data_IF_216662270670
#
_entry.id   IF_216662270670
#
_cell.length_a   1.000
_cell.length_b   1.000
_cell.length_c   1.000
_cell.angle_alpha   90.00
_cell.angle_beta   90.00
_cell.angle_gamma   90.00
#
_symmetry.space_group_name_H-M   'P 1'
#
loop_
_entity.id
_entity.type
_entity.pdbx_description
1 polymer ?
#
# COMPACT_ATOMS: atom_id res chain seq x y z
N UNK A 1 -45.31 -3.12 42.96
CA UNK A 1 -45.16 -2.35 41.93
C UNK A 1 -44.00 -2.90 41.68
N UNK A 2 -43.57 -3.67 40.54
CA UNK A 2 -42.36 -3.85 40.33
C UNK A 2 -41.89 -2.81 38.77
N UNK A 3 -40.74 -2.22 38.93
CA UNK A 3 -40.07 -1.44 38.17
C UNK A 3 -39.08 -2.01 37.60
N UNK A 4 -39.47 -2.93 36.31
CA UNK A 4 -38.79 -3.21 35.37
C UNK A 4 -37.36 -2.28 34.75
N UNK A 5 -36.36 -3.18 35.75
CA UNK A 5 -35.16 -2.33 34.61
C UNK A 5 -35.13 -2.69 33.22
N UNK A 6 -35.07 -1.60 32.48
CA UNK A 6 -34.63 -1.49 31.16
C UNK A 6 -33.88 -2.77 30.48
N UNK A 7 -34.90 -3.40 30.15
CA UNK A 7 -34.09 -4.74 29.19
C UNK A 7 -32.77 -4.13 28.07
N UNK A 8 -31.52 -4.04 28.41
CA UNK A 8 -30.33 -3.85 27.35
C UNK A 8 -30.57 -3.73 26.09
N UNK A 9 -30.72 -2.83 25.38
CA UNK A 9 -30.92 -3.02 23.64
C UNK A 9 -30.07 -3.78 23.16
N UNK A 10 -30.17 -4.94 22.18
CA UNK A 10 -29.24 -5.46 21.67
C UNK A 10 -28.53 -5.03 21.26
N UNK A 11 -26.83 -4.63 21.28
CA UNK A 11 -25.72 -4.12 20.47
C UNK A 11 -26.39 -3.90 18.83
N UNK A 12 -26.56 -2.66 18.82
CA UNK A 12 -26.97 -2.34 16.80
C UNK A 12 -25.69 -2.86 16.47
N UNK A 13 -26.19 -3.57 15.37
CA UNK A 13 -25.21 -3.53 14.49
C UNK A 13 -24.57 -2.60 14.06
N UNK A 14 -23.24 -2.11 14.09
CA UNK A 14 -22.60 -1.13 13.77
C UNK A 14 -22.98 -0.74 11.88
N UNK A 15 -22.79 -1.91 11.17
CA UNK A 15 -22.57 -1.63 9.72
C UNK A 15 -24.38 -1.45 9.56
N UNK A 16 -25.58 -1.44 9.96
CA UNK A 16 -26.91 -1.11 10.32
C UNK A 16 -27.12 0.23 10.64
N UNK A 17 -26.53 0.67 11.52
CA UNK A 17 -26.24 2.30 11.92
C UNK A 17 -26.04 2.86 10.80
N UNK A 18 -24.46 2.61 10.44
CA UNK A 18 -24.26 3.18 9.16
C UNK A 18 -24.85 3.92 8.33
N UNK A 19 -25.35 2.45 7.66
CA UNK A 19 -26.43 2.33 6.40
C UNK A 19 -27.34 3.37 7.00
N UNK A 20 -28.40 2.99 7.36
CA UNK A 20 -28.96 3.72 7.67
C UNK A 20 -28.96 5.30 7.71
N UNK A 21 -27.65 5.68 8.50
CA UNK A 21 -26.99 7.36 8.80
C UNK A 21 -26.56 8.01 7.61
N UNK A 22 -25.97 7.40 6.91
CA UNK A 22 -25.63 7.49 5.20
C UNK A 22 -26.15 7.58 4.38
N UNK A 23 -27.37 6.97 4.39
CA UNK A 23 -28.50 6.99 3.23
C UNK A 23 -27.91 5.92 2.25
N UNK A 24 -27.11 5.07 2.65
CA UNK A 24 -26.77 3.35 1.69
C UNK A 24 -27.59 3.03 0.87
N UNK A 25 -27.32 2.74 -0.28
CA UNK A 25 -27.99 1.98 -1.26
C UNK A 25 -28.15 0.22 -0.87
N UNK A 26 -28.90 -0.18 -0.72
CA UNK A 26 -29.52 -1.55 -0.71
C UNK A 26 -28.30 -2.41 -1.12
N UNK A 27 -28.07 -2.34 -2.52
CA UNK A 27 -26.67 -2.76 -3.03
C UNK A 27 -25.75 -3.06 -2.43
N UNK A 28 -25.12 -1.58 -2.05
CA UNK A 28 -23.70 -1.37 -0.75
C UNK A 28 -24.05 -1.80 0.22
N UNK A 29 -24.92 -1.93 1.27
CA UNK A 29 -25.59 -2.82 2.62
C UNK A 29 -25.45 -4.09 2.33
N UNK A 30 -25.74 -4.72 1.33
CA UNK A 30 -25.30 -6.24 0.87
C UNK A 30 -24.32 -6.40 0.83
N UNK A 31 -23.48 -6.08 -0.20
CA UNK A 31 -22.10 -5.89 -0.35
C UNK A 31 -20.82 -5.61 0.81
N UNK A 32 -21.73 -4.71 1.64
CA UNK A 32 -20.86 -4.63 2.92
C UNK A 32 -20.89 -5.31 4.28
N UNK A 33 -22.09 -6.01 4.37
CA UNK A 33 -22.81 -7.14 5.14
C UNK A 33 -21.69 -8.51 5.07
N UNK A 34 -21.80 -8.46 3.22
CA UNK A 34 -20.50 -9.74 3.13
C UNK A 34 -19.14 -9.65 3.52
N UNK A 35 -18.23 -8.31 3.79
CA UNK A 35 -17.24 -8.49 4.03
C UNK A 35 -17.01 -8.48 5.27
N UNK A 36 -18.06 -9.14 6.49
CA UNK A 36 -17.85 -9.23 8.00
C UNK A 36 -17.04 -10.42 8.41
N UNK A 37 -17.81 -11.53 7.47
CA UNK A 37 -17.07 -13.11 7.09
C UNK A 37 -15.71 -12.68 6.62
N UNK A 38 -15.34 -11.90 6.06
CA UNK A 38 -13.65 -11.76 5.50
C UNK A 38 -12.55 -12.01 6.34
N UNK A 39 -11.82 -12.55 6.07
CA UNK A 39 -10.38 -12.68 6.95
C UNK A 39 -9.79 -11.41 6.79
N UNK A 40 -9.47 -10.71 8.41
CA UNK A 40 -9.01 -9.21 8.48
C UNK A 40 -9.94 -7.90 8.74
N UNK A 41 -11.35 -8.51 8.83
CA UNK A 41 -12.63 -7.35 8.35
C UNK A 41 -12.63 -6.98 10.11
N UNK A 42 -12.71 -7.91 10.78
CA UNK A 42 -12.45 -7.88 12.69
C UNK A 42 -12.12 -6.46 12.82
N UNK A 43 -10.78 -5.62 12.82
CA UNK A 43 -10.56 -4.60 13.47
C UNK A 43 -11.42 -3.57 12.58
N UNK A 44 -11.76 -3.27 11.24
CA UNK A 44 -12.58 -2.61 10.38
C UNK A 44 -14.02 -2.82 10.72
N UNK A 45 -14.88 -3.63 11.57
CA UNK A 45 -15.75 -3.13 12.36
C UNK A 45 -15.89 -2.72 13.79
N UNK A 46 -14.69 -3.30 14.23
CA UNK A 46 -14.22 -2.34 16.04
C UNK A 46 -14.64 -0.86 15.52
N UNK A 47 -13.75 -0.53 14.72
CA UNK A 47 -13.65 1.03 14.02
C UNK A 47 -15.21 1.35 13.83
N UNK A 48 -15.77 0.88 12.84
CA UNK A 48 -17.30 1.33 12.74
C UNK A 48 -17.94 1.38 13.90
N UNK A 49 -18.04 0.68 14.97
CA UNK A 49 -18.61 0.36 15.97
C UNK A 49 -18.02 1.57 17.28
N UNK A 50 -17.12 1.98 17.23
CA UNK A 50 -16.21 2.83 17.90
C UNK A 50 -16.89 4.49 17.11
N UNK A 51 -17.00 4.39 16.11
CA UNK A 51 -17.35 6.37 15.20
C UNK A 51 -18.15 6.57 15.92
N UNK A 52 -19.59 6.24 16.49
CA UNK A 52 -20.39 6.64 16.87
C UNK A 52 -20.15 7.91 18.35
N UNK A 53 -18.95 6.88 18.81
CA UNK A 53 -19.05 7.54 20.27
C UNK A 53 -17.23 9.06 19.71
N UNK A 54 -17.49 8.65 18.72
CA UNK A 54 -15.86 10.02 18.48
C UNK A 54 -16.81 11.34 18.01
N UNK A 55 -15.92 12.46 18.70
CA UNK A 55 -16.25 13.63 18.61
C UNK A 55 -16.48 14.30 17.12
N UNK A 56 -15.56 13.72 16.40
CA UNK A 56 -15.97 13.91 14.90
C UNK A 56 -17.88 13.64 14.18
N UNK A 57 -18.05 12.77 14.97
CA UNK A 57 -19.53 12.27 15.32
C UNK A 57 -20.50 12.64 16.46
N UNK A 58 -20.11 12.61 17.62
CA UNK A 58 -20.96 12.75 18.58
C UNK A 58 -21.70 14.20 18.76
N UNK A 59 -22.83 13.79 17.89
CA UNK A 59 -23.86 15.10 17.75
C UNK A 59 -25.08 14.57 17.23
N UNK A 60 -26.04 14.45 18.43
CA UNK A 60 -27.39 13.95 17.83
C UNK A 60 -28.11 15.12 16.75
N UNK A 61 -28.59 15.00 15.71
CA UNK A 61 -28.17 14.21 15.06
C UNK A 61 -26.29 14.36 14.46
N UNK A 62 -25.82 13.30 14.20
CA UNK A 62 -24.53 13.48 14.02
C UNK A 62 -23.99 14.34 12.64
N UNK A 63 -22.70 14.91 12.68
CA UNK A 63 -22.62 15.87 11.84
C UNK A 63 -22.43 15.72 10.26
N UNK A 64 -22.95 15.98 9.50
CA UNK A 64 -23.79 16.18 8.25
C UNK A 64 -22.25 15.74 6.83
N UNK A 65 -21.14 16.18 7.13
CA UNK A 65 -19.71 15.94 6.46
C UNK A 65 -19.29 14.98 6.73
N UNK A 66 -19.15 14.43 8.61
CA UNK A 66 -18.17 13.37 8.50
C UNK A 66 -20.10 11.53 8.59
N UNK A 67 -20.60 12.26 8.48
CA UNK A 67 -21.38 10.94 7.57
C UNK A 67 -21.30 10.86 6.61
N UNK A 68 -21.32 11.78 5.56
CA UNK A 68 -21.10 12.21 4.20
C UNK A 68 -20.05 11.36 3.72
N UNK A 69 -18.97 11.51 4.13
CA UNK A 69 -17.43 11.06 4.31
C UNK A 69 -17.10 9.41 4.54
N UNK A 70 -18.29 9.26 5.40
CA UNK A 70 -17.97 7.70 6.10
C UNK A 70 -19.14 7.01 4.92
N UNK A 71 -20.15 7.79 4.24
CA UNK A 71 -21.29 6.78 3.10
C UNK A 71 -19.73 6.96 1.90
N UNK A 72 -19.24 7.65 2.13
CA UNK A 72 -17.99 7.72 0.61
C UNK A 72 -16.89 6.47 1.28
N UNK A 73 -16.61 6.20 2.28
CA UNK A 73 -15.60 4.93 2.74
C UNK A 73 -16.38 3.64 2.29
N UNK A 74 -17.23 4.01 2.73
CA UNK A 74 -18.28 2.62 2.89
C UNK A 74 -18.91 2.11 1.57
N UNK A 75 -19.19 3.08 0.61
CA UNK A 75 -19.36 2.67 -0.63
C UNK A 75 -18.17 2.39 -1.24
N UNK A 76 -16.76 2.79 -1.25
CA UNK A 76 -15.57 2.45 -1.82
C UNK A 76 -15.49 1.00 -1.67
N UNK A 77 -15.36 0.93 0.09
CA UNK A 77 -15.12 -0.63 0.32
C UNK A 77 -15.52 -1.82 -0.04
N UNK A 78 -17.29 -1.30 -0.51
CA UNK A 78 -18.08 -2.24 -0.23
C UNK A 78 -17.69 -2.75 -1.93
N UNK A 79 -17.09 -1.38 -3.08
CA UNK A 79 -17.17 -2.22 -4.71
C UNK A 79 -15.65 -2.08 -5.08
N UNK A 80 -14.60 -1.82 -3.89
CA UNK A 80 -13.26 -1.94 -4.41
C UNK A 80 -12.31 -2.85 -3.78
N UNK A 81 -11.43 -4.17 -3.85
CA UNK A 81 -10.88 -4.74 -3.35
C UNK A 81 -9.58 -4.13 -2.70
N UNK A 82 -9.02 -3.54 -3.56
CA UNK A 82 -7.94 -2.59 -3.11
C UNK A 82 -8.41 -1.55 -2.44
N UNK A 83 -9.21 -0.67 -1.68
CA UNK A 83 -9.42 -0.05 -0.71
C UNK A 83 -10.22 -0.76 -0.10
N UNK A 84 -10.51 -1.98 -0.01
CA UNK A 84 -11.47 -2.56 1.00
C UNK A 84 -10.22 -3.39 1.87
N UNK A 85 -8.95 -4.21 1.57
CA UNK A 85 -7.93 -4.28 1.84
C UNK A 85 -7.25 -3.22 2.37
N UNK A 86 -6.91 -1.75 2.02
CA UNK A 86 -6.60 -1.00 2.32
C UNK A 86 -7.51 -0.72 4.16
N UNK A 87 -8.69 -0.57 3.81
CA UNK A 87 -9.38 -0.29 5.19
C UNK A 87 -9.16 -1.34 6.25
N UNK A 88 -8.77 -2.59 5.75
CA UNK A 88 -8.70 -3.83 7.09
C UNK A 88 -7.17 -3.32 7.63
N UNK A 89 -6.15 -3.26 6.44
CA UNK A 89 -4.78 -3.48 6.95
C UNK A 89 -4.55 -1.83 7.64
N UNK A 90 -5.32 -0.92 7.28
CA UNK A 90 -5.06 0.51 8.69
C UNK A 90 -5.76 0.18 9.85
N UNK A 91 -7.31 -0.25 9.53
CA UNK A 91 -8.55 -0.50 10.61
C UNK A 91 -7.52 -1.71 12.01
N UNK A 92 -6.59 -2.25 11.78
CA UNK A 92 -5.92 -3.13 12.81
C UNK A 92 -5.17 -2.21 14.18
N UNK A 93 -5.07 -1.10 13.56
CA UNK A 93 -4.78 -0.19 15.56
C UNK A 93 -6.06 0.08 16.08
N UNK A 94 -7.09 0.19 15.28
CA UNK A 94 -8.71 -0.03 16.00
C UNK A 94 -9.01 -0.38 16.69
N UNK A 95 -8.36 -1.60 17.58
CA UNK A 95 -9.08 -2.67 19.05
C UNK A 95 -8.13 -1.78 19.91
N UNK A 96 -7.48 -0.90 20.32
CA UNK A 96 -6.82 -0.22 21.43
C UNK A 96 -8.16 0.42 21.49
N UNK A 97 -8.33 0.87 22.93
CA UNK A 97 -9.53 1.82 23.66
C UNK A 97 -9.30 2.83 23.67
N UNK A 98 -8.95 3.43 22.22
CA UNK A 98 -8.69 4.97 22.33
C UNK A 98 -9.66 5.79 21.12
N UNK A 99 -10.42 5.92 21.56
CA UNK A 99 -11.50 7.48 20.62
C UNK A 99 -10.60 8.10 19.34
N UNK A 100 -9.62 8.79 20.01
CA UNK A 100 -8.78 9.66 18.90
C UNK A 100 -7.88 8.91 18.11
N UNK A 101 -7.72 7.78 18.34
CA UNK A 101 -7.08 6.55 17.16
C UNK A 101 -7.93 6.22 16.38
N UNK A 102 -9.22 5.76 16.64
CA UNK A 102 -10.37 5.68 15.47
C UNK A 102 -10.07 7.32 14.82
N UNK A 103 -10.25 8.74 15.30
CA UNK A 103 -10.27 9.57 14.23
C UNK A 103 -9.45 9.67 13.62
N UNK A 104 -8.06 9.21 13.92
CA UNK A 104 -6.55 9.28 12.99
C UNK A 104 -7.04 8.29 11.70
N UNK A 105 -7.18 6.99 12.30
CA UNK A 105 -7.78 6.10 11.07
C UNK A 105 -8.48 6.69 10.39
N UNK A 106 -9.50 6.82 10.71
CA UNK A 106 -11.02 7.43 9.69
C UNK A 106 -10.23 8.62 8.90
N UNK A 107 -9.78 9.74 9.17
CA UNK A 107 -8.66 10.74 9.13
C UNK A 107 -8.48 9.81 7.60
N UNK A 108 -7.45 9.14 8.16
CA UNK A 108 -6.31 8.22 6.92
C UNK A 108 -7.06 7.59 5.81
N UNK A 109 -8.66 6.65 6.06
CA UNK A 109 -9.51 6.43 5.09
C UNK A 109 -9.90 7.39 4.38
N UNK A 110 -10.41 8.81 5.22
CA UNK A 110 -11.14 9.59 4.64
C UNK A 110 -10.08 9.90 2.84
N UNK A 111 -8.76 10.53 3.62
CA UNK A 111 -7.63 10.76 2.41
C UNK A 111 -7.42 9.63 1.40
N UNK A 112 -7.53 8.28 1.49
CA UNK A 112 -7.21 7.52 0.75
C UNK A 112 -8.77 7.38 0.20
N UNK A 113 -9.55 7.52 0.13
CA UNK A 113 -11.11 7.30 -0.38
C UNK A 113 -11.00 8.32 -1.31
N UNK A 114 -10.08 9.66 -1.53
CA UNK A 114 -9.81 10.68 -2.28
C UNK A 114 -8.69 10.05 -3.47
N UNK A 115 -8.22 9.19 -3.21
CA UNK A 115 -6.95 8.85 -4.28
C UNK A 115 -7.63 8.02 -5.29
N UNK A 116 -7.38 9.16 -6.35
CA UNK A 116 -7.80 9.05 -8.31
C UNK A 116 -8.06 7.07 -8.75
N UNK A 117 -6.60 6.86 -7.88
CA UNK A 117 -6.26 5.29 -8.44
C UNK A 117 -6.99 4.15 -7.74
N UNK A 118 -8.28 4.78 -6.61
CA UNK A 118 -9.48 3.84 -6.10
C UNK A 118 -10.69 3.91 -6.91
N UNK A 119 -10.75 5.14 -7.96
CA UNK A 119 -11.81 5.65 -8.63
C UNK A 119 -11.76 4.84 -10.38
N UNK A 120 -10.73 4.25 -10.56
CA UNK A 120 -10.81 3.88 -12.23
C UNK A 120 -10.00 4.74 -13.19
N UNK A 121 -9.05 4.59 -14.01
CA UNK A 121 -8.55 5.31 -15.48
C UNK A 121 -7.81 6.64 -14.78
N UNK A 122 -7.59 6.59 -13.26
CA UNK A 122 -6.47 7.63 -13.55
C UNK A 122 -5.21 8.17 -13.95
N UNK A 123 -5.50 9.25 -14.71
CA UNK A 123 -4.09 9.80 -15.11
C UNK A 123 -3.08 9.51 -14.21
N UNK A 124 -1.71 9.17 -14.85
CA UNK A 124 -0.34 9.48 -13.70
C UNK A 124 -0.34 10.87 -13.58
N UNK A 125 -0.61 11.88 -13.96
CA UNK A 125 -0.77 13.57 -13.69
C UNK A 125 -2.08 13.57 -12.33
N UNK A 126 -2.71 12.96 -12.51
CA UNK A 126 -3.75 13.01 -11.68
C UNK A 126 -3.28 12.28 -10.17
N UNK A 127 -3.25 11.94 -10.70
CA UNK A 127 -2.52 10.45 -9.13
C UNK A 127 -0.97 11.18 -8.44
N UNK A 128 -0.24 12.09 -9.41
CA UNK A 128 0.98 12.49 -8.76
C UNK A 128 0.49 14.27 -8.32
N UNK A 129 -0.11 14.64 -8.88
CA UNK A 129 -0.84 16.27 -7.96
C UNK A 129 -1.99 15.57 -7.16
N UNK A 130 -2.32 14.60 -6.59
CA UNK A 130 -3.37 14.17 -5.69
C UNK A 130 -1.85 13.59 -4.76
N UNK A 131 -0.98 13.18 -4.47
CA UNK A 131 -0.22 12.63 -3.67
C UNK A 131 1.33 13.80 -3.20
N UNK A 132 1.13 14.96 -4.33
CA UNK A 132 1.83 15.95 -3.74
C UNK A 132 0.80 16.86 -2.72
N UNK A 133 -0.68 17.04 -3.12
CA UNK A 133 -1.50 17.67 -2.16
C UNK A 133 -1.25 17.06 -0.35
N UNK A 134 -1.19 15.81 -0.83
CA UNK A 134 -1.23 14.69 0.61
C UNK A 134 0.17 14.83 1.62
N UNK A 135 1.36 15.62 0.78
CA UNK A 135 2.69 15.71 1.54
C UNK A 135 2.23 16.49 2.76
N UNK A 136 1.70 17.91 2.98
CA UNK A 136 1.53 17.79 3.99
C UNK A 136 0.91 17.43 5.13
N UNK A 137 0.24 16.02 4.90
CA UNK A 137 -0.73 15.08 5.55
C UNK A 137 0.33 14.50 6.29
N UNK A 138 1.03 13.71 5.31
CA UNK A 138 2.62 12.59 5.94
C UNK A 138 3.28 13.66 7.02
N UNK A 139 3.65 15.17 6.63
CA UNK A 139 4.88 15.81 7.28
C UNK A 139 4.24 16.31 8.70
N UNK A 140 3.03 16.41 8.85
CA UNK A 140 2.15 16.44 10.52
C UNK A 140 3.07 14.67 11.46
N UNK A 141 3.21 13.95 10.54
CA UNK A 141 2.95 12.48 11.17
C UNK A 141 4.78 13.02 11.57
N UNK A 142 5.69 12.99 10.63
CA UNK A 142 6.82 13.03 10.39
C UNK A 142 7.36 14.09 11.57
N UNK A 143 6.74 15.56 11.85
CA UNK A 143 7.26 16.60 12.86
C UNK A 143 6.42 16.25 13.87
N UNK A 144 5.60 15.37 14.19
CA UNK A 144 4.88 15.00 15.55
C UNK A 144 6.35 14.06 16.14
N UNK A 145 6.80 12.55 15.23
CA UNK A 145 7.86 11.70 15.11
C UNK A 145 8.97 12.39 15.99
N UNK A 146 9.34 13.56 15.09
CA UNK A 146 10.80 14.03 15.39
C UNK A 146 10.60 15.18 17.38
N UNK A 147 9.35 15.79 17.47
CA UNK A 147 9.14 16.68 18.28
C UNK A 147 8.91 15.70 19.57
N UNK A 148 7.97 15.30 19.57
CA UNK A 148 7.50 14.06 20.53
C UNK A 148 8.02 13.23 20.32
N UNK A 149 9.22 12.35 20.98
CA UNK A 149 9.97 10.90 20.86
C UNK A 149 8.98 9.49 21.79
N UNK A 150 8.53 10.04 22.64
CA UNK A 150 7.56 9.72 23.61
C UNK A 150 6.21 9.24 23.00
N UNK A 151 5.77 7.71 22.73
CA UNK A 151 4.38 7.27 21.96
C UNK A 151 3.67 7.34 22.77
N UNK A 152 3.53 7.70 24.15
CA UNK A 152 1.82 7.91 24.92
C UNK A 152 1.08 9.01 24.21
N UNK A 153 1.59 10.25 23.93
CA UNK A 153 1.28 11.20 23.37
C UNK A 153 1.08 12.04 21.77
N UNK A 154 1.52 10.80 21.18
CA UNK A 154 2.02 10.89 19.45
C UNK A 154 0.49 11.32 19.01
N UNK A 155 -0.22 10.23 19.15
CA UNK A 155 -1.77 10.09 18.45
C UNK A 155 -2.11 11.23 18.76
N UNK A 156 -2.56 12.14 20.02
CA UNK A 156 -3.32 13.42 20.62
C UNK A 156 -3.35 14.64 19.54
N UNK A 157 -1.30 14.71 19.56
CA UNK A 157 -0.82 15.58 19.43
C UNK A 157 -0.85 15.37 17.30
N UNK A 158 -1.16 14.31 17.06
CA UNK A 158 -1.13 13.75 15.15
C UNK A 158 -2.77 14.94 15.26
N UNK A 159 -3.61 14.75 16.16
CA UNK A 159 -4.83 14.91 15.96
C UNK A 159 -4.69 16.65 16.24
N UNK A 160 -4.49 17.07 17.11
CA UNK A 160 -4.58 18.68 17.11
C UNK A 160 -3.94 19.65 16.36
N UNK A 161 -2.64 19.15 15.26
CA UNK A 161 -2.42 19.00 14.12
C UNK A 161 -2.84 19.23 13.42
N UNK A 162 -3.13 18.29 13.13
CA UNK A 162 -4.40 18.00 12.10
C UNK A 162 -5.79 18.89 11.71
N UNK A 163 -6.14 19.01 13.14
CA UNK A 163 -7.62 20.02 13.08
C UNK A 163 -6.50 21.76 12.86
N UNK A 164 -6.01 21.61 13.93
CA UNK A 164 -5.21 22.98 13.99
C UNK A 164 -4.33 23.95 12.21
N UNK A 165 -4.28 22.69 11.37
CA UNK A 165 -3.89 22.80 10.28
C UNK A 165 -4.59 22.54 8.99
N UNK A 166 -5.61 22.24 9.04
CA UNK A 166 -6.94 21.93 7.99
C UNK A 166 -7.11 23.04 6.88
N UNK A 167 -6.27 24.23 7.04
CA UNK A 167 -6.38 25.51 5.58
C UNK A 167 -5.04 24.74 5.28
N UNK A 168 -3.81 24.22 5.21
CA UNK A 168 -3.10 23.81 4.60
C UNK A 168 -2.96 22.02 4.08
N UNK A 169 -4.47 21.27 4.76
CA UNK A 169 -4.41 19.72 4.57
C UNK A 169 -5.05 19.49 3.86
N UNK A 170 -5.05 18.30 3.07
CA UNK A 170 -6.11 17.71 1.91
C UNK A 170 -7.41 17.60 1.98
N UNK A 171 -7.71 17.16 3.45
CA UNK A 171 -8.68 17.13 4.25
C UNK A 171 -8.71 17.91 5.57
N UNK A 172 -9.89 18.00 5.91
CA UNK A 172 -10.48 18.42 7.45
C UNK A 172 -11.00 17.53 8.26
N UNK A 173 -9.85 17.72 9.49
CA UNK A 173 -9.98 16.80 10.61
C UNK A 173 -11.14 17.67 11.39
N UNK A 174 -12.22 17.06 11.93
CA UNK A 174 -12.93 18.07 12.51
C UNK A 174 -13.08 18.20 13.84
N UNK A 175 -12.76 16.87 14.84
CA UNK A 175 -12.27 17.27 16.05
C UNK A 175 -11.73 16.60 16.87
N UNK A 176 -11.42 15.74 18.17
CA UNK A 176 -10.97 15.06 18.89
C UNK A 176 -11.49 15.56 20.27
N UNK A 177 -11.52 13.98 21.11
CA UNK A 177 -12.21 13.69 22.02
C UNK A 177 -11.44 14.04 23.25
N UNK A 178 -10.53 13.86 23.40
CA UNK A 178 -9.53 14.43 24.48
C UNK A 178 -8.16 15.68 24.11
N UNK A 179 -8.98 16.29 23.49
CA UNK A 179 -7.93 17.54 23.21
C UNK A 179 -7.22 18.45 24.45
N UNK A 180 -7.55 17.96 25.64
CA UNK A 180 -6.78 18.24 26.56
C UNK A 180 -5.71 17.66 27.19
N UNK A 181 -5.61 16.57 26.21
CA UNK A 181 -3.94 15.92 26.63
C UNK A 181 -2.85 16.17 25.39
N UNK A 182 -3.42 17.07 24.29
CA UNK A 182 -2.50 17.68 23.54
C UNK A 182 -1.36 18.54 24.07
N UNK A 183 -0.25 18.58 23.75
CA UNK A 183 0.85 19.49 23.93
C UNK A 183 1.34 20.52 22.54
N UNK A 184 0.28 20.72 21.91
CA UNK A 184 -0.11 21.49 20.98
C UNK A 184 -0.28 22.97 21.28
N UNK A 185 0.49 23.89 21.60
CA UNK A 185 -0.05 25.30 21.98
C UNK A 185 0.16 26.22 20.37
N UNK A 186 0.01 26.99 20.24
CA UNK A 186 0.29 28.25 18.96
C UNK A 186 1.78 28.45 18.37
N UNK A 187 2.70 27.91 19.52
CA UNK A 187 4.23 27.97 18.99
C UNK A 187 4.39 26.58 18.33
N UNK A 188 3.87 25.53 18.88
CA UNK A 188 4.51 24.48 17.93
C UNK A 188 3.52 24.52 16.78
N UNK A 189 2.72 24.83 16.74
CA UNK A 189 1.31 25.18 15.16
C UNK A 189 2.32 25.93 14.62
N UNK A 190 2.92 27.10 14.75
CA UNK A 190 3.54 27.59 14.06
C UNK A 190 5.08 26.83 13.94
N UNK A 191 5.80 26.39 14.77
CA UNK A 191 6.93 25.49 13.81
C UNK A 191 6.02 24.21 12.95
N UNK A 192 5.37 23.87 13.27
CA UNK A 192 5.02 22.50 12.29
C UNK A 192 4.34 23.31 11.24
N UNK A 193 3.91 24.31 10.64
CA UNK A 193 3.68 25.52 10.10
C UNK A 193 5.16 25.48 9.01
N UNK A 194 5.65 25.75 9.73
CA UNK A 194 7.16 26.13 8.80
C UNK A 194 8.06 24.93 8.55
N UNK A 195 7.94 23.87 9.51
CA UNK A 195 8.27 22.64 8.84
C UNK A 195 7.48 22.00 7.91
N UNK A 196 6.56 21.80 7.46
CA UNK A 196 5.17 21.98 6.33
C UNK A 196 5.97 22.83 5.26
N UNK A 197 5.97 23.91 5.16
CA UNK A 197 6.19 25.26 3.94
C UNK A 197 7.86 24.52 3.64
N UNK A 198 8.80 24.11 4.74
CA UNK A 198 10.01 23.86 4.34
C UNK A 198 10.01 22.42 3.23
N UNK A 199 8.88 21.59 3.57
CA UNK A 199 9.00 20.09 3.14
C UNK A 199 8.47 19.86 1.67
N UNK A 200 7.00 20.40 1.55
CA UNK A 200 5.89 20.43 0.77
C UNK A 200 6.71 19.57 -0.37
N UNK A 201 7.57 20.84 -0.68
CA UNK A 201 7.74 20.28 -2.22
C UNK A 201 8.86 19.26 -2.24
N UNK A 202 9.35 18.70 -1.00
CA UNK A 202 10.51 17.79 -1.52
C UNK A 202 10.26 16.36 -1.98
N UNK A 203 10.92 16.48 -3.03
CA UNK A 203 10.52 15.12 -4.34
C UNK A 203 10.73 13.66 -3.49
N UNK A 204 12.17 14.12 -2.41
CA UNK A 204 11.86 12.72 -1.20
C UNK A 204 10.99 12.41 -0.65
N UNK A 205 10.07 13.19 -0.28
CA UNK A 205 9.16 13.67 0.94
C UNK A 205 8.04 13.01 -0.34
N UNK A 206 7.37 13.35 -1.35
CA UNK A 206 6.71 12.86 -2.27
C UNK A 206 7.01 11.26 -2.74
N UNK A 207 7.90 10.87 -3.32
CA UNK A 207 8.45 9.68 -3.54
C UNK A 207 8.24 8.62 -1.93
N UNK A 208 8.34 9.03 -0.67
CA UNK A 208 8.19 8.29 0.48
C UNK A 208 6.55 8.52 0.59
N UNK A 209 6.19 9.27 0.27
CA UNK A 209 4.09 9.31 0.56
C UNK A 209 3.73 8.01 -0.28
N UNK A 210 4.08 8.54 -1.94
CA UNK A 210 3.72 7.26 -2.92
C UNK A 210 3.86 5.50 -2.89
N UNK A 211 5.47 5.52 -1.90
CA UNK A 211 5.90 3.81 -1.70
C UNK A 211 4.93 3.29 -0.81
N UNK A 212 4.51 4.46 0.21
CA UNK A 212 4.14 3.81 1.01
C UNK A 212 2.08 3.89 0.72
N UNK A 213 1.79 3.85 -0.30
CA UNK A 213 0.44 4.16 -0.81
C UNK A 213 0.60 2.79 -1.34
N UNK A 214 -0.16 1.53 -0.91
CA UNK A 214 -0.81 -0.14 -1.92
C UNK A 214 -0.98 0.63 -3.29
N UNK A 215 -2.24 1.00 -3.06
CA UNK A 215 -3.00 1.83 -4.44
C UNK A 215 -1.47 2.31 -5.39
N UNK A 216 -0.80 2.94 -4.81
CA UNK A 216 0.13 3.63 -6.18
C UNK A 216 0.84 1.80 -6.65
N UNK A 217 1.26 1.40 -5.67
CA UNK A 217 1.96 0.05 -6.04
C UNK A 217 1.15 -0.70 -7.32
N UNK A 218 -0.26 -0.48 -7.11
CA UNK A 218 -1.11 -1.55 -8.29
C UNK A 218 -1.31 -0.26 -9.42
N UNK A 219 -1.00 0.98 -9.27
CA UNK A 219 -0.75 2.33 -10.09
C UNK A 219 0.08 1.71 -10.79
N UNK A 220 1.31 1.24 -10.46
CA UNK A 220 2.46 1.25 -11.22
C UNK A 220 2.59 -0.01 -11.80
N UNK A 221 2.68 -0.91 -10.87
CA UNK A 221 2.20 -2.63 -12.03
C UNK A 221 1.58 -2.25 -13.35
N UNK A 222 0.01 -1.54 -12.61
CA UNK A 222 -0.81 -1.36 -14.30
C UNK A 222 0.35 -0.08 -15.46
N UNK A 223 1.20 0.34 -15.09
CA UNK A 223 2.07 1.30 -15.79
C UNK A 223 3.03 0.76 -16.93
N UNK A 224 3.73 -0.34 -15.89
CA UNK A 224 4.96 -1.03 -16.02
C UNK A 224 4.69 -2.48 -16.13
N UNK A 225 4.13 -2.90 -16.84
CA UNK A 225 3.39 -4.48 -16.79
C UNK A 225 4.97 -5.39 -17.16
N UNK A 226 5.24 -5.27 -18.40
CA UNK A 226 6.74 -5.52 -18.94
C UNK A 226 7.44 -5.63 -17.53
N UNK A 227 8.04 -4.47 -16.86
CA UNK A 227 8.74 -4.53 -15.67
C UNK A 227 8.28 -5.62 -14.56
N UNK A 228 7.26 -5.66 -14.24
CA UNK A 228 6.50 -6.15 -13.80
C UNK A 228 6.34 -8.27 -13.35
N UNK A 229 5.95 -8.18 -14.93
CA UNK A 229 5.93 -9.48 -15.13
C UNK A 229 7.66 -10.40 -15.26
N UNK A 230 8.25 -9.52 -15.97
CA UNK A 230 9.55 -10.06 -16.16
C UNK A 230 10.12 -9.97 -14.21
N UNK A 231 9.77 -9.49 -13.36
CA UNK A 231 10.57 -9.75 -12.07
C UNK A 231 9.71 -11.10 -11.80
N UNK A 232 8.27 -11.51 -11.35
CA UNK A 232 7.40 -12.47 -11.60
C UNK A 232 7.92 -13.86 -12.33
N UNK A 233 8.19 -13.80 -13.34
CA UNK A 233 8.80 -14.93 -14.10
C UNK A 233 10.67 -14.89 -13.65
N UNK A 234 11.17 -14.47 -12.88
CA UNK A 234 12.90 -14.04 -12.91
C UNK A 234 12.03 -14.91 -10.96
N UNK A 235 11.77 -14.54 -10.38
CA UNK A 235 10.86 -15.10 -8.95
C UNK A 235 10.42 -16.58 -9.42
N UNK A 236 9.53 -16.53 -10.32
CA UNK A 236 8.95 -18.27 -10.28
C UNK A 236 10.44 -19.38 -10.77
N UNK A 237 11.28 -18.79 -11.98
CA UNK A 237 11.99 -19.43 -12.27
C UNK A 237 13.35 -19.66 -11.28
N UNK A 238 13.42 -18.77 -10.42
CA UNK A 238 14.56 -18.90 -8.97
C UNK A 238 13.85 -19.94 -8.45
N UNK A 239 12.45 -20.11 -7.82
CA UNK A 239 11.65 -20.64 -7.09
C UNK A 239 11.88 -22.24 -7.69
N UNK A 240 11.96 -22.41 -8.88
CA UNK A 240 12.02 -23.75 -9.64
C UNK A 240 13.40 -24.61 -9.17
N UNK A 241 14.28 -23.72 -9.83
CA UNK A 241 15.75 -23.73 -9.63
C UNK A 241 16.07 -24.70 -7.68
N UNK A 242 15.57 -23.44 -7.17
CA UNK A 242 15.79 -23.88 -5.57
C UNK A 242 15.08 -25.42 -5.10
N UNK A 243 13.55 -25.85 -5.97
CA UNK A 243 13.39 -26.87 -5.91
C UNK A 243 13.66 -28.21 -6.26
N UNK A 244 14.27 -27.75 -7.46
CA UNK A 244 15.26 -28.73 -8.06
C UNK A 244 16.52 -29.09 -7.36
N UNK A 245 17.12 -28.23 -6.47
CA UNK A 245 18.39 -28.68 -5.95
C UNK A 245 18.12 -29.06 -4.33
N UNK A 246 16.89 -29.70 -4.10
CA UNK A 246 15.97 -30.07 -2.88
C UNK A 246 17.13 -31.58 -3.19
N UNK A 247 17.91 -31.87 -2.05
CA UNK A 247 18.00 -33.44 -2.17
C UNK A 247 16.74 -34.41 -1.02
N UNK A 248 16.33 -35.28 -1.80
CA UNK A 248 15.35 -36.32 -1.15
C UNK A 248 15.55 -36.80 0.37
N UNK A 249 15.69 -36.43 1.71
CA UNK A 249 15.64 -37.30 2.40
C UNK A 249 16.58 -36.53 3.99
N UNK A 250 16.81 -35.54 3.18
CA UNK A 250 17.81 -35.13 4.10
C UNK A 250 17.31 -33.96 4.94
N UNK A 251 17.72 -34.73 6.49
CA UNK A 251 17.26 -33.31 7.55
C UNK A 251 17.38 -31.99 7.51
N UNK A 252 16.63 -30.93 7.58
CA UNK A 252 16.67 -29.71 7.49
C UNK A 252 18.14 -29.20 8.13
N UNK A 253 18.70 -28.79 7.95
CA UNK A 253 19.63 -27.77 8.27
C UNK A 253 18.45 -26.51 9.69
N UNK A 254 19.44 -25.78 10.15
CA UNK A 254 18.19 -24.78 10.71
C UNK A 254 18.90 -23.45 10.46
N UNK A 255 18.29 -22.99 9.49
CA UNK A 255 19.10 -22.03 8.54
C UNK A 255 19.62 -20.76 9.57
N UNK A 256 20.85 -20.61 8.76
CA UNK A 256 21.14 -19.53 10.03
C UNK A 256 20.07 -18.41 9.81
N UNK A 257 20.37 -17.23 10.96
CA UNK A 257 19.15 -16.29 10.98
C UNK A 257 19.61 -15.26 9.80
N UNK A 258 18.81 -15.79 8.92
CA UNK A 258 19.17 -14.72 7.79
C UNK A 258 18.39 -13.58 7.55
N UNK A 259 18.57 -12.06 7.47
CA UNK A 259 18.16 -10.61 7.63
C UNK A 259 17.61 -11.14 6.56
N UNK A 260 15.87 -11.17 6.37
CA UNK A 260 15.36 -11.05 5.45
C UNK A 260 14.83 -9.23 4.81
N UNK A 261 15.24 -8.86 5.82
CA UNK A 261 14.65 -7.20 5.76
C UNK A 261 15.48 -6.13 5.23
N UNK A 262 16.84 -6.72 4.62
CA UNK A 262 17.29 -5.60 3.47
C UNK A 262 18.28 -6.18 2.61
N UNK A 263 18.07 -5.88 1.74
CA UNK A 263 19.18 -5.84 0.27
C UNK A 263 18.99 -4.88 -0.51
N UNK A 264 19.73 -4.23 -1.09
CA UNK A 264 19.95 -2.94 -1.94
C UNK A 264 19.51 -3.57 -3.08
N UNK A 265 19.03 -4.30 -3.49
CA UNK A 265 18.52 -4.42 -5.23
C UNK A 265 18.09 -5.96 -5.84
N UNK A 266 17.29 -5.92 -6.38
CA UNK A 266 16.10 -7.27 -6.92
C UNK A 266 17.10 -8.30 -7.11
N UNK A 267 18.11 -8.27 -8.10
CA UNK A 267 19.52 -9.10 -8.54
C UNK A 267 20.42 -9.78 -7.11
N UNK A 268 20.85 -8.85 -6.28
CA UNK A 268 20.56 -9.44 -4.44
C UNK A 268 20.13 -10.10 -4.08
N UNK A 269 18.39 -9.74 -4.13
CA UNK A 269 17.70 -10.59 -3.95
C UNK A 269 17.34 -11.91 -4.54
N UNK A 270 17.13 -11.65 -5.35
CA UNK A 270 17.23 -13.06 -6.06
C UNK A 270 18.73 -14.17 -6.26
N UNK A 271 19.84 -13.48 -6.24
CA UNK A 271 20.98 -14.47 -5.72
C UNK A 271 21.10 -14.66 -4.34
N UNK A 272 20.85 -13.99 -3.31
CA UNK A 272 20.41 -14.87 -2.23
C UNK A 272 19.69 -15.91 -2.22
N UNK A 273 18.00 -15.81 -2.73
CA UNK A 273 17.17 -16.74 -2.48
C UNK A 273 17.34 -18.11 -3.46
N UNK A 274 18.24 -17.73 -4.85
CA UNK A 274 18.84 -19.19 -5.33
C UNK A 274 19.99 -19.79 -4.27
N UNK A 275 20.71 -19.09 -3.66
CA UNK A 275 21.42 -19.86 -2.50
C UNK A 275 20.79 -20.05 -0.91
N UNK A 276 19.66 -20.51 -1.11
CA UNK A 276 18.67 -20.88 0.22
C UNK A 276 17.96 -22.20 -0.16
N UNK A 277 18.78 -23.32 -0.56
CA UNK A 277 17.57 -24.76 -0.31
C UNK A 277 16.80 -24.97 0.68
N UNK A 278 18.05 -24.60 1.98
CA UNK A 278 17.14 -25.12 3.22
C UNK A 278 15.99 -24.39 3.84
N UNK A 279 15.34 -23.67 3.19
CA UNK A 279 14.75 -22.70 3.47
C UNK A 279 13.07 -23.22 2.91
N UNK A 280 13.20 -24.25 2.02
CA UNK A 280 11.78 -24.50 1.13
C UNK A 280 11.48 -23.29 0.71
N UNK A 281 10.23 -23.73 0.04
CA UNK A 281 9.04 -22.84 -0.88
C UNK A 281 8.11 -21.76 0.51
N UNK A 282 8.26 -21.90 1.55
CA UNK A 282 7.81 -21.40 2.56
C UNK A 282 8.05 -19.90 2.68
N UNK A 283 7.41 -19.22 3.92
CA UNK A 283 7.26 -17.96 4.55
C UNK A 283 8.64 -17.18 3.89
N UNK A 284 9.60 -17.86 4.21
CA UNK A 284 10.77 -17.11 3.68
C UNK A 284 11.04 -16.35 2.21
N UNK A 285 10.68 -17.22 1.96
CA UNK A 285 10.56 -17.34 0.20
C UNK A 285 9.79 -15.97 -0.48
N UNK A 286 8.68 -16.29 0.06
CA UNK A 286 7.55 -15.08 -0.25
C UNK A 286 7.60 -14.03 0.55
N UNK A 287 8.42 -14.03 1.72
CA UNK A 287 8.91 -12.45 2.55
C UNK A 287 9.71 -11.72 1.24
N UNK A 288 10.78 -12.73 0.81
CA UNK A 288 11.72 -11.86 -0.67
C UNK A 288 11.04 -11.80 -1.30
N UNK A 289 10.48 -12.56 -2.62
CA UNK A 289 10.11 -11.91 -3.73
C UNK A 289 8.80 -10.68 -2.88
N UNK A 290 8.45 -10.84 -2.25
CA UNK A 290 7.49 -8.93 -1.99
C UNK A 290 8.30 -8.18 -1.41
N UNK A 291 9.75 -8.15 -0.67
CA UNK A 291 10.63 -7.04 -0.23
C UNK A 291 11.06 -6.95 -1.95
N UNK A 292 10.95 -7.70 -2.67
CA UNK A 292 11.85 -7.49 -4.39
C UNK A 292 10.70 -6.40 -5.20
N UNK A 293 9.63 -7.13 -5.12
CA UNK A 293 8.94 -6.36 -5.63
C UNK A 293 8.34 -4.66 -5.16
N UNK A 294 8.23 -4.77 -4.06
CA UNK A 294 8.25 -3.50 -3.21
C UNK A 294 9.88 -2.90 -3.97
N UNK A 295 10.86 -3.30 -3.64
CA UNK A 295 11.93 -2.41 -4.17
C UNK A 295 11.94 -1.90 -5.65
N UNK A 296 11.07 -2.81 -6.92
CA UNK A 296 11.20 -2.63 -7.97
C UNK A 296 10.32 -1.37 -8.20
N UNK A 297 9.06 -1.25 -7.29
CA UNK A 297 7.75 -0.03 -7.35
C UNK A 297 8.83 1.13 -6.75
N UNK A 298 9.46 0.86 -6.37
CA UNK A 298 10.65 1.81 -5.62
C UNK A 298 11.65 2.64 -6.35
N UNK A 299 12.30 1.72 -7.08
CA UNK A 299 13.31 2.31 -8.16
C UNK A 299 12.00 3.09 -9.28
N UNK A 300 11.25 2.36 -9.70
CA UNK A 300 10.67 3.03 -10.69
C UNK A 300 9.87 4.37 -10.14
N UNK A 301 9.14 4.59 -9.21
CA UNK A 301 8.65 5.80 -8.32
C UNK A 301 9.88 6.58 -8.42
N UNK A 302 10.97 6.31 -7.93
CA UNK A 302 12.04 7.16 -8.00
C UNK A 302 12.89 7.56 -9.44
N UNK A 303 12.60 7.17 -10.08
CA UNK A 303 12.68 7.63 -11.42
C UNK A 303 12.06 8.71 -12.01
N UNK A 304 10.94 8.11 -11.96
CA UNK A 304 9.65 9.08 -11.80
C UNK A 304 9.57 10.31 -11.38
N UNK A 305 9.50 10.19 -9.91
CA UNK A 305 9.68 11.26 -9.17
C UNK A 305 10.88 12.37 -8.90
N UNK A 306 11.64 11.72 -8.75
CA UNK A 306 13.00 12.40 -8.58
C UNK A 306 14.28 12.09 -9.37
N UNK A 307 14.00 11.46 -10.61
CA UNK A 307 14.76 11.58 -11.62
C UNK A 307 14.03 12.15 -13.16
N UNK A 308 13.04 12.21 -12.72
CA UNK A 308 11.84 12.82 -13.75
C UNK A 308 12.17 12.11 -14.86
N UNK A 309 12.14 11.00 -14.94
CA UNK A 309 12.16 10.28 -16.07
C UNK A 309 10.92 9.60 -16.15
N UNK A 310 10.43 9.96 -17.86
CA UNK A 310 8.78 9.17 -17.87
C UNK A 310 8.95 7.67 -17.95
N UNK A 311 8.07 6.73 -17.69
CA UNK A 311 7.38 5.60 -17.81
C UNK A 311 7.94 5.72 -19.51
N UNK A 312 8.95 3.85 -19.60
CA UNK A 312 9.07 3.56 -20.70
C UNK A 312 8.03 3.12 -21.20
N UNK A 313 7.84 3.16 -22.88
CA UNK A 313 7.33 2.51 -23.25
C UNK A 313 7.47 0.92 -23.72
N UNK A 314 6.32 0.28 -23.57
CA UNK A 314 6.83 -1.31 -24.12
C UNK A 314 7.97 -1.55 -24.97
N UNK A 315 7.87 -0.92 -25.61
CA UNK A 315 9.17 -1.57 -26.39
C UNK A 315 10.46 -0.85 -25.94
N UNK A 316 10.56 0.02 -25.36
CA UNK A 316 11.96 0.34 -24.59
C UNK A 316 12.13 -0.46 -23.06
N UNK A 317 10.87 -0.63 -22.64
CA UNK A 317 11.07 -1.96 -21.41
C UNK A 317 11.59 -3.09 -21.50
N UNK A 318 11.22 -3.69 -23.05
CA UNK A 318 11.71 -5.01 -23.61
C UNK A 318 13.14 -4.69 -24.03
N UNK A 319 13.79 -3.39 -24.62
CA UNK A 319 15.10 -2.89 -24.67
C UNK A 319 15.88 -3.22 -23.53
N UNK A 320 15.49 -2.87 -22.43
CA UNK A 320 15.79 -2.81 -21.16
C UNK A 320 16.19 -4.06 -20.43
N UNK A 321 15.46 -5.18 -20.49
CA UNK A 321 15.00 -6.02 -20.05
C UNK A 321 16.35 -7.09 -20.68
N UNK A 322 16.74 -6.46 -22.20
CA UNK A 322 17.77 -7.16 -22.85
C UNK A 322 19.50 -6.86 -22.26
N UNK A 323 19.59 -5.98 -21.24
CA UNK A 323 20.55 -5.37 -19.97
C UNK A 323 20.34 -5.85 -19.42
N UNK A 324 19.72 -6.91 -18.91
CA UNK A 324 19.76 -7.37 -17.28
C UNK A 324 19.82 -8.98 -17.56
N UNK A 325 21.20 -9.07 -16.92
CA UNK A 325 22.15 -10.36 -16.76
C UNK A 325 21.47 -11.75 -16.29
N UNK A 326 20.16 -11.40 -15.32
CA UNK A 326 19.28 -12.52 -14.59
C UNK A 326 18.21 -12.35 -15.46
N UNK A 327 17.76 -11.70 -16.42
CA UNK A 327 16.93 -12.29 -17.76
C UNK A 327 17.58 -12.87 -18.79
N UNK A 328 18.62 -12.50 -19.40
CA UNK A 328 19.34 -12.81 -20.29
C UNK A 328 19.73 -14.28 -20.20
N UNK A 329 20.09 -15.13 -18.41
CA UNK A 329 19.93 -16.41 -18.28
C UNK A 329 18.81 -17.03 -17.96
N UNK A 330 17.55 -16.29 -17.56
CA UNK A 330 16.41 -16.75 -17.63
C UNK A 330 15.98 -17.28 -18.87
N UNK A 331 16.46 -16.54 -20.34
CA UNK A 331 15.74 -16.67 -21.60
C UNK A 331 16.58 -18.09 -21.83
N UNK A 332 17.80 -18.37 -21.65
CA UNK A 332 18.79 -19.22 -21.84
C UNK A 332 18.20 -20.62 -21.50
N UNK A 333 17.93 -20.82 -19.69
CA UNK A 333 17.35 -21.43 -19.26
C UNK A 333 15.94 -21.98 -19.93
N UNK A 334 14.58 -21.29 -20.50
CA UNK A 334 13.64 -21.06 -21.00
C UNK A 334 14.21 -21.61 -22.72
N UNK A 335 15.15 -21.14 -23.06
CA UNK A 335 14.89 -21.12 -24.70
C UNK A 335 16.50 -22.13 -24.84
N UNK A 336 16.86 -23.15 -24.22
CA UNK A 336 18.45 -23.28 -24.72
C UNK A 336 18.86 -23.89 -26.04
N UNK A 337 17.63 -24.84 -26.57
CA UNK A 337 17.61 -24.78 -27.86
C UNK A 337 18.09 -23.81 -28.66
N UNK A 338 17.41 -22.31 -28.81
CA UNK A 338 17.22 -21.24 -29.48
C UNK A 338 18.80 -20.96 -30.05
N UNK A 339 19.12 -20.72 -31.37
CA UNK A 339 20.28 -20.56 -31.76
C UNK A 339 21.58 -19.16 -31.39
N UNK A 340 20.20 -18.04 -30.48
CA UNK A 340 20.62 -16.82 -29.74
C UNK A 340 21.24 -17.62 -28.66
N UNK A 341 21.56 -18.12 -27.88
CA UNK A 341 22.44 -18.70 -27.04
C UNK A 341 23.83 -19.68 -27.65
N UNK A 342 23.74 -19.78 -29.14
CA UNK A 342 24.35 -21.42 -29.44
C UNK A 342 26.04 -19.79 -29.85
N UNK A 343 27.03 -20.43 -29.80
CA UNK A 343 28.47 -19.67 -30.29
C UNK A 343 28.58 -19.98 -31.52
N UNK A 344 27.76 -20.40 -32.62
CA UNK A 344 27.48 -20.58 -34.05
C UNK A 344 26.67 -19.31 -34.47
N UNK A 345 27.71 -18.18 -34.88
CA UNK A 345 27.16 -17.90 -36.16
C UNK A 345 26.43 -17.17 -36.70
N UNK A 346 25.51 -16.08 -35.41
CA UNK A 346 24.49 -15.14 -35.57
C UNK A 346 24.98 -13.73 -35.63
N UNK A 347 24.94 -12.99 -36.25
CA UNK A 347 25.78 -11.82 -36.57
C UNK A 347 24.49 -10.86 -35.33
N UNK A 348 25.70 -10.14 -34.53
CA UNK A 348 24.70 -9.00 -33.41
C UNK A 348 23.64 -8.70 -33.56
N UNK A 349 23.11 -8.03 -34.57
CA UNK A 349 22.12 -7.41 -34.66
C UNK A 349 20.51 -8.42 -34.42
N UNK A 350 21.14 -9.78 -35.72
CA UNK A 350 20.31 -10.65 -35.74
C UNK A 350 20.15 -11.24 -34.48
N UNK A 351 20.88 -11.36 -33.90
CA UNK A 351 21.03 -11.31 -32.16
C UNK A 351 20.48 -10.77 -31.36
N UNK A 352 20.45 -9.35 -31.13
CA UNK A 352 19.37 -8.77 -30.92
C UNK A 352 17.86 -8.77 -31.19
N UNK A 353 17.77 -8.92 -32.50
CA UNK A 353 16.35 -9.27 -32.51
C UNK A 353 15.61 -10.58 -32.26
N UNK A 354 16.34 -11.41 -32.36
CA UNK A 354 15.85 -12.62 -31.85
C UNK A 354 15.79 -12.73 -30.31
N UNK A 355 16.73 -12.02 -29.73
CA UNK A 355 16.54 -11.94 -28.04
C UNK A 355 14.91 -10.97 -27.46
N UNK A 356 14.92 -9.56 -28.54
CA UNK A 356 13.69 -9.20 -28.46
C UNK A 356 12.45 -9.65 -28.67
N UNK A 357 12.15 -10.88 -29.42
CA UNK A 357 11.30 -11.69 -30.08
C UNK A 357 11.41 -12.60 -28.53
N UNK A 358 12.09 -13.52 -28.18
CA UNK A 358 12.14 -14.13 -27.20
C UNK A 358 11.27 -13.74 -25.83
N UNK A 359 11.77 -12.62 -26.00
CA UNK A 359 11.61 -11.16 -24.33
C UNK A 359 9.92 -11.02 -24.90
N UNK A 360 9.57 -10.44 -25.66
CA UNK A 360 7.93 -10.57 -25.83
C UNK A 360 7.38 -11.62 -25.75
N UNK A 361 7.85 -12.81 -26.42
CA UNK A 361 6.76 -13.91 -26.04
C UNK A 361 7.16 -14.46 -24.91
N UNK A 362 7.85 -14.56 -23.64
CA UNK A 362 7.81 -14.74 -22.56
C UNK A 362 6.50 -13.64 -21.44
N UNK A 363 7.18 -12.57 -21.87
CA UNK A 363 6.18 -11.57 -21.60
C UNK A 363 4.83 -11.85 -21.32
N UNK A 364 4.31 -11.60 -23.04
CA UNK A 364 3.25 -12.31 -23.66
C UNK A 364 2.23 -13.00 -23.24
N UNK A 365 3.24 -14.50 -23.30
CA UNK A 365 2.40 -15.48 -22.82
C UNK A 365 2.64 -15.76 -21.33
N UNK A 366 3.27 -14.96 -20.79
CA UNK A 366 2.52 -14.46 -19.06
C UNK A 366 1.38 -13.70 -18.39
N UNK A 367 1.20 -12.65 -19.53
CA UNK A 367 0.26 -12.00 -19.09
C UNK A 367 -1.12 -12.34 -19.81
N UNK A 368 -1.25 -13.34 -20.92
CA UNK A 368 -2.10 -14.20 -21.43
C UNK A 368 -2.59 -15.53 -20.84
N UNK A 369 -2.27 -15.68 -19.56
CA UNK A 369 -2.28 -16.53 -18.89
C UNK A 369 -3.54 -16.85 -17.60
#
# INVERSE_FOLDING_TARGET
>A
MNIGAPTPSSPREPLAVWAQACELQPETVEALRALRDQEGSGPFMSLLAKLDACESFEKEPHRADSVQELGAVLKLAAHNDAYRAFCFDVAGGADADCYDNAEVIFGNLRLAARDPTYHGNASLEQVLNYHKRCVPWSLVDDFVSKRFPLFAESLENVLALRIRLSDILPIRTPAMTFDNMTSVNQGVEAQARAYIARHCDSEAKLQRNLCRSPAWRQFMERQHPVEFTANTLLWASALQAVMEQRPEGAAMAVPPEVNTVSFGSRTEALARARAMPGIGTGHAFRHLQQNATVLLSEDLTRRLVVEKRPPRTEAKAYAYLLRDPDWLSYLEQEHPDDPVFSSDGIGMPDRHERLMRLTQQEIVAARGG
#
